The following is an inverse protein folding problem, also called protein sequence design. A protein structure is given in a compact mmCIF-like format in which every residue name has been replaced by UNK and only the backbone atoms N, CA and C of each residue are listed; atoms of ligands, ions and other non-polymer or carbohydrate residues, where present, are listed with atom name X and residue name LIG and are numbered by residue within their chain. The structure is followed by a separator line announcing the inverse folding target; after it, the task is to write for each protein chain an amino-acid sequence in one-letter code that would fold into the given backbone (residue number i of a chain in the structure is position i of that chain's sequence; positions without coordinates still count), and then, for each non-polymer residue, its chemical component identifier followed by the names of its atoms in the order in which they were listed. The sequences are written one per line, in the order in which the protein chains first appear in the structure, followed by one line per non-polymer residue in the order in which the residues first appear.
data_IF_295545573324
#
_entry.id   IF_295545573324
#
_cell.length_a   1.000
_cell.length_b   1.000
_cell.length_c   1.000
_cell.angle_alpha   90.00
_cell.angle_beta   90.00
_cell.angle_gamma   90.00
#
_symmetry.space_group_name_H-M   'P 1'
#
loop_
_entity.id
_entity.type
_entity.pdbx_description
1 polymer ?
#
# COMPACT_ATOMS: atom_id res chain seq x y z
N UNK A 1 -13.63 13.00 2.06
CA UNK A 1 -12.03 13.38 2.12
C UNK A 1 -11.77 11.74 3.12
N UNK A 2 -10.76 11.23 2.57
CA UNK A 2 -10.67 10.31 3.85
C UNK A 2 -9.62 10.11 5.12
N UNK A 3 -9.80 9.33 5.69
CA UNK A 3 -8.67 9.43 6.72
C UNK A 3 -7.84 8.07 6.97
N UNK A 4 -6.86 8.28 7.47
CA UNK A 4 -5.73 7.35 7.81
C UNK A 4 -6.58 6.62 9.22
N UNK A 5 -6.53 5.29 9.24
CA UNK A 5 -6.84 4.74 10.92
C UNK A 5 -5.44 5.14 11.67
N UNK A 6 -6.16 5.18 12.80
CA UNK A 6 -4.92 6.22 13.83
C UNK A 6 -5.50 4.75 15.24
N UNK A 7 -6.53 4.26 14.94
CA UNK A 7 -7.35 3.41 16.27
C UNK A 7 -5.63 2.30 15.67
N UNK A 8 -5.25 1.07 16.84
CA UNK A 8 -4.59 0.22 16.59
C UNK A 8 -5.40 -0.88 16.65
N UNK A 9 -5.49 -1.89 15.52
CA UNK A 9 -6.46 -3.05 15.23
C UNK A 9 -5.25 -4.38 15.08
N UNK A 10 -6.25 -5.65 14.44
CA UNK A 10 -5.31 -6.65 14.14
C UNK A 10 -6.49 -7.54 12.95
N UNK A 11 -6.35 -6.44 12.03
CA UNK A 11 -7.11 -6.79 10.92
C UNK A 11 -5.97 -8.00 10.28
N UNK A 12 -4.65 -7.15 10.05
CA UNK A 12 -3.01 -8.05 9.66
C UNK A 12 -3.44 -9.67 9.90
N UNK A 13 -4.33 -9.95 10.82
CA UNK A 13 -4.41 -11.37 11.10
C UNK A 13 -5.16 -12.10 10.97
N UNK A 14 -6.14 -11.81 9.83
CA UNK A 14 -7.33 -12.48 9.32
C UNK A 14 -7.06 -12.49 7.69
N UNK A 15 -5.90 -11.27 7.18
CA UNK A 15 -6.07 -10.78 5.92
C UNK A 15 -4.20 -10.49 5.40
N UNK A 16 -3.91 -10.99 4.51
CA UNK A 16 -2.44 -9.88 4.05
C UNK A 16 -2.59 -9.25 2.93
N UNK A 17 -1.74 -8.88 2.27
CA UNK A 17 -1.63 -7.96 1.01
C UNK A 17 -2.69 -8.38 0.56
N UNK A 18 -2.81 -9.71 -0.57
CA UNK A 18 -3.96 -9.79 -0.87
C UNK A 18 -4.44 -9.15 -2.76
N UNK A 19 -3.37 -8.67 -3.44
CA UNK A 19 -3.36 -7.87 -4.69
C UNK A 19 -4.18 -8.39 -5.17
N UNK A 20 -4.18 -9.64 -5.74
CA UNK A 20 -4.91 -10.01 -7.12
C UNK A 20 -6.32 -10.04 -6.25
N UNK A 21 -6.63 -10.43 -5.29
CA UNK A 21 -8.36 -10.15 -4.76
C UNK A 21 -8.32 -8.60 -4.32
N UNK A 22 -7.56 -7.73 -4.71
CA UNK A 22 -7.83 -6.63 -4.64
C UNK A 22 -8.19 -5.67 -6.01
N UNK A 23 -7.68 -6.51 -6.88
CA UNK A 23 -7.73 -6.21 -8.64
C UNK A 23 -9.08 -6.55 -9.16
N UNK A 24 -9.67 -7.70 -8.44
CA UNK A 24 -10.99 -8.28 -8.56
C UNK A 24 -11.92 -7.48 -7.81
N UNK A 25 -11.91 -7.42 -6.81
CA UNK A 25 -12.22 -6.16 -5.92
C UNK A 25 -12.56 -4.78 -6.82
N UNK A 26 -11.92 -4.35 -7.09
CA UNK A 26 -11.71 -2.80 -8.03
C UNK A 26 -12.34 -3.04 -9.60
N UNK A 27 -12.66 -4.12 -10.02
CA UNK A 27 -12.79 -3.74 -10.78
C UNK A 27 -14.59 -4.15 -10.96
N UNK A 28 -15.15 -4.58 -9.86
CA UNK A 28 -16.36 -5.18 -9.74
C UNK A 28 -16.88 -4.47 -8.53
N UNK A 29 -16.25 -2.96 -8.19
CA UNK A 29 -16.64 -2.51 -6.46
C UNK A 29 -18.05 -1.59 -7.06
N UNK A 30 -19.24 -1.75 -6.32
CA UNK A 30 -20.36 -0.36 -6.46
C UNK A 30 -20.58 -0.52 -5.25
N UNK A 31 -21.88 0.44 -4.93
CA UNK A 31 -22.72 0.81 -3.36
C UNK A 31 -23.46 -0.32 -3.76
N UNK A 32 -23.42 -1.09 -2.56
CA UNK A 32 -24.38 -2.18 -2.22
C UNK A 32 -23.88 -3.62 -2.51
N UNK A 33 -22.38 -3.54 -2.86
CA UNK A 33 -21.70 -4.86 -3.48
C UNK A 33 -21.97 -6.00 -1.87
N UNK A 34 -22.67 -7.43 -2.65
CA UNK A 34 -22.99 -8.34 -0.78
C UNK A 34 -21.64 -9.06 -1.71
N UNK A 35 -22.07 -10.05 -0.29
CA UNK A 35 -20.75 -11.13 -0.21
C UNK A 35 -21.71 -12.29 -1.33
N UNK A 36 -22.50 -12.32 -1.05
CA UNK A 36 -23.76 -13.53 -1.96
C UNK A 36 -23.31 -12.98 -3.54
N UNK A 37 -23.32 -12.39 -3.87
CA UNK A 37 -23.09 -11.45 -5.56
C UNK A 37 -22.16 -12.14 -5.55
N UNK A 38 -21.04 -11.55 -4.62
CA UNK A 38 -19.50 -12.03 -5.46
C UNK A 38 -19.19 -13.45 -5.69
N UNK A 39 -19.98 -14.53 -4.33
CA UNK A 39 -19.53 -15.16 -4.22
C UNK A 39 -20.20 -16.41 -5.57
N UNK A 40 -21.78 -16.33 -6.27
CA UNK A 40 -22.38 -16.95 -6.84
C UNK A 40 -21.61 -16.36 -8.46
N UNK A 41 -20.57 -15.43 -8.71
CA UNK A 41 -20.30 -14.85 -9.77
C UNK A 41 -19.05 -15.66 -9.66
N UNK A 42 -18.52 -16.18 -8.57
CA UNK A 42 -17.29 -16.77 -8.51
C UNK A 42 -15.80 -16.20 -8.82
N UNK A 43 -15.98 -14.54 -8.48
CA UNK A 43 -15.24 -13.56 -8.56
C UNK A 43 -13.69 -13.69 -7.88
N UNK A 44 -13.90 -14.25 -7.09
CA UNK A 44 -12.64 -14.55 -6.14
C UNK A 44 -12.25 -16.20 -6.57
N UNK A 45 -12.58 -17.15 -7.61
CA UNK A 45 -12.43 -18.16 -8.04
C UNK A 45 -13.16 -19.45 -6.98
N UNK A 46 -12.38 -20.21 -6.95
CA UNK A 46 -13.09 -21.57 -5.90
C UNK A 46 -13.28 -21.30 -4.18
N UNK A 47 -12.88 -19.78 -3.40
CA UNK A 47 -13.26 -19.85 -2.38
C UNK A 47 -14.37 -20.02 -1.45
N UNK A 48 -14.50 -20.73 -0.58
CA UNK A 48 -15.67 -20.64 0.04
C UNK A 48 -16.32 -19.24 0.78
N UNK A 49 -17.40 -19.40 0.75
CA UNK A 49 -18.26 -18.04 1.56
C UNK A 49 -17.83 -17.64 2.66
N UNK A 50 -17.51 -17.76 3.36
CA UNK A 50 -16.69 -17.41 4.80
C UNK A 50 -15.82 -16.44 4.16
N UNK A 51 -14.57 -17.08 3.09
CA UNK A 51 -13.54 -16.37 2.72
C UNK A 51 -14.04 -15.27 1.62
N UNK A 52 -14.93 -15.32 1.16
CA UNK A 52 -15.24 -13.96 0.01
C UNK A 52 -15.80 -13.05 1.33
N UNK A 53 -16.84 -13.31 2.59
CA UNK A 53 -16.76 -12.53 3.05
C UNK A 53 -15.58 -11.80 3.82
N UNK A 54 -14.93 -12.63 4.30
CA UNK A 54 -13.70 -12.05 4.99
C UNK A 54 -12.89 -11.33 3.44
N UNK A 55 -12.36 -11.46 2.51
CA UNK A 55 -11.99 -11.08 1.33
C UNK A 55 -12.69 -9.26 1.59
N UNK A 56 -13.99 -9.24 1.21
CA UNK A 56 -14.77 -8.50 1.41
C UNK A 56 -14.92 -7.46 2.48
N UNK A 57 -14.77 -7.67 3.25
CA UNK A 57 -14.89 -7.03 4.54
C UNK A 57 -13.54 -6.52 4.45
N UNK A 58 -12.09 -6.83 4.58
CA UNK A 58 -10.75 -6.36 4.12
C UNK A 58 -10.56 -5.37 3.02
N UNK A 59 -11.30 -5.51 2.21
CA UNK A 59 -10.95 -4.83 0.87
C UNK A 59 -11.82 -3.09 1.26
N UNK A 60 -12.82 -3.61 1.51
CA UNK A 60 -13.77 -2.52 2.15
C UNK A 60 -13.12 -1.68 3.12
N UNK A 61 -12.30 -2.37 4.38
CA UNK A 61 -11.67 -1.55 5.39
C UNK A 61 -10.69 -0.75 4.61
N UNK A 62 -9.79 -0.99 3.59
CA UNK A 62 -9.04 -0.45 2.82
C UNK A 62 -8.93 0.66 1.86
N UNK A 63 -10.06 0.31 1.05
CA UNK A 63 -10.34 1.23 0.46
C UNK A 63 -11.79 1.61 0.10
N UNK A 64 -12.85 1.44 1.24
CA UNK A 64 -14.01 2.27 1.28
C UNK A 64 -14.06 3.65 1.45
N UNK A 65 -13.02 3.71 2.40
CA UNK A 65 -13.08 5.24 2.58
C UNK A 65 -12.48 6.54 1.94
N UNK A 66 -11.46 5.45 0.12
CA UNK A 66 -11.17 6.19 -0.47
C UNK A 66 -11.87 6.57 -1.55
N UNK A 67 -13.22 7.15 -2.12
CA UNK A 67 -14.08 6.91 -3.36
C UNK A 67 -13.42 7.55 -4.65
N UNK A 68 -12.36 8.08 -4.43
CA UNK A 68 -11.74 8.60 -5.27
C UNK A 68 -10.49 7.71 -6.09
N UNK A 69 -10.09 7.08 -5.18
CA UNK A 69 -9.24 6.03 -5.21
C UNK A 69 -9.47 4.44 -6.12
N UNK A 70 -10.82 4.39 -5.33
CA UNK A 70 -11.33 3.44 -5.88
C UNK A 70 -11.99 3.78 -7.46
N UNK A 71 -12.44 5.36 -7.65
CA UNK A 71 -12.77 5.10 -8.94
C UNK A 71 -11.43 5.11 -10.31
N UNK A 72 -10.39 5.27 -9.74
CA UNK A 72 -9.76 5.69 -10.41
C UNK A 72 -8.71 3.94 -10.65
N UNK A 73 -8.49 3.24 -9.44
CA UNK A 73 -8.18 1.74 -9.67
C UNK A 73 -9.27 1.05 -10.75
N UNK A 74 -10.41 0.84 -10.67
CA UNK A 74 -11.69 0.41 -11.34
C UNK A 74 -11.21 1.05 -12.88
N UNK A 75 -10.79 1.84 -13.24
CA UNK A 75 -10.16 2.16 -14.48
C UNK A 75 -9.05 1.60 -15.38
N UNK A 76 -8.10 1.22 -14.08
CA UNK A 76 -6.81 1.20 -14.32
C UNK A 76 -6.11 -0.21 -14.86
N UNK A 77 -6.06 -0.52 -16.45
CA UNK A 77 -6.64 -1.80 -16.75
C UNK A 77 -5.16 -2.39 -16.66
N UNK A 78 -4.04 -1.32 -17.50
CA UNK A 78 -2.61 -1.96 -17.62
C UNK A 78 -1.84 -2.16 -16.30
N UNK A 79 -2.30 -1.97 -14.93
CA UNK A 79 -1.58 -1.34 -14.01
C UNK A 79 -0.45 -3.20 -13.52
N UNK A 80 0.77 -2.96 -13.46
CA UNK A 80 1.90 -3.96 -13.50
C UNK A 80 1.45 -4.84 -12.19
N UNK A 81 1.62 -6.22 -12.25
CA UNK A 81 1.48 -6.72 -10.59
C UNK A 81 2.78 -5.77 -9.53
N UNK A 82 3.48 -5.29 -10.18
CA UNK A 82 4.44 -4.44 -8.96
C UNK A 82 3.56 -3.33 -8.33
N UNK A 83 3.11 -2.45 -9.56
CA UNK A 83 2.47 -1.52 -8.87
C UNK A 83 1.06 -1.69 -8.37
N UNK A 84 0.29 -3.17 -8.45
CA UNK A 84 -0.58 -3.29 -7.87
C UNK A 84 0.11 -4.00 -6.16
N UNK A 85 0.75 -4.36 -5.82
CA UNK A 85 1.76 -5.06 -4.79
C UNK A 85 1.52 -3.38 -3.76
N UNK A 86 2.11 -2.20 -4.40
CA UNK A 86 2.39 -0.87 -3.96
C UNK A 86 1.20 -0.59 -3.80
N UNK A 87 -0.04 -0.26 -4.49
CA UNK A 87 -1.29 0.26 -4.05
C UNK A 87 -1.75 -0.30 -2.79
N UNK A 88 -1.67 -1.66 -2.56
CA UNK A 88 -2.39 -2.48 -1.76
C UNK A 88 -1.31 -2.39 -0.80
N UNK A 89 0.05 -2.31 -0.67
CA UNK A 89 0.74 -2.10 0.14
C UNK A 89 0.64 -0.56 1.45
N UNK A 90 -0.18 0.41 0.68
CA UNK A 90 -0.35 1.68 1.06
C UNK A 90 -1.57 2.21 1.68
N UNK A 91 -2.95 1.28 0.86
CA UNK A 91 -3.85 0.75 1.56
C UNK A 91 -4.26 -0.17 2.62
N UNK A 92 -3.30 -0.52 2.29
CA UNK A 92 -2.79 -1.76 4.24
C UNK A 92 -2.77 -0.85 5.32
N UNK A 93 -1.01 -0.08 4.78
CA UNK A 93 -0.83 1.02 6.04
C UNK A 93 -1.77 2.14 6.56
N UNK A 94 -2.59 3.10 5.48
CA UNK A 94 -3.46 3.53 5.90
C UNK A 94 -4.45 2.65 6.67
N UNK A 95 -4.87 1.65 6.56
CA UNK A 95 -5.89 1.15 6.86
C UNK A 95 -5.16 0.62 8.32
N UNK A 96 -4.44 -0.23 8.31
CA UNK A 96 -3.77 -1.01 9.41
C UNK A 96 -2.65 -0.30 10.16
N UNK A 97 -2.66 0.78 11.49
CA UNK A 97 -1.33 1.41 11.92
C UNK A 97 -0.11 0.21 12.61
N UNK A 98 -1.02 -1.09 13.18
CA UNK A 98 -0.03 -1.54 13.47
C UNK A 98 1.05 -2.55 12.31
N UNK A 99 -0.01 -2.53 10.96
CA UNK A 99 0.98 -2.61 10.08
C UNK A 99 1.80 -1.75 9.16
N UNK A 100 1.34 -0.52 9.36
CA UNK A 100 2.42 0.93 9.05
C UNK A 100 3.34 0.92 10.01
N UNK A 101 3.37 0.49 11.40
CA UNK A 101 4.24 0.73 12.18
C UNK A 101 5.20 -0.22 12.12
N UNK A 102 5.00 -1.42 11.40
CA UNK A 102 6.13 -2.25 11.36
C UNK A 102 6.85 -1.91 9.99
N UNK A 103 6.07 -1.39 8.81
CA UNK A 103 6.57 -1.07 7.88
C UNK A 103 7.31 0.27 7.59
N UNK A 104 7.15 0.91 8.39
CA UNK A 104 7.26 2.43 8.50
C UNK A 104 8.39 2.77 9.94
N UNK A 105 8.89 1.84 10.69
CA UNK A 105 8.93 2.26 11.74
C UNK A 105 10.19 1.02 11.83
N UNK A 106 9.74 -0.23 12.38
CA UNK A 106 10.31 -1.23 12.51
C UNK A 106 11.11 -1.70 11.56
N UNK A 107 10.75 -1.97 10.22
CA UNK A 107 11.84 -1.87 9.24
C UNK A 107 12.85 -1.02 8.78
N UNK A 108 12.25 0.12 8.66
CA UNK A 108 13.00 1.30 8.04
C UNK A 108 14.25 1.54 9.59
N UNK A 109 13.94 1.57 10.76
CA UNK A 109 15.21 1.34 11.83
C UNK A 109 16.12 0.20 11.67
N UNK A 110 15.81 -0.85 11.01
CA UNK A 110 16.26 -2.06 11.03
C UNK A 110 17.52 -1.42 10.04
N UNK A 111 17.25 -0.82 8.96
CA UNK A 111 17.74 -0.43 7.72
C UNK A 111 18.56 0.80 7.79
N UNK A 112 18.12 1.93 8.68
CA UNK A 112 19.27 2.52 8.88
C UNK A 112 20.18 2.46 10.46
N UNK A 113 19.97 1.79 10.77
CA UNK A 113 20.81 0.88 11.88
C UNK A 113 22.02 -0.21 11.20
N UNK A 114 21.69 -0.39 9.78
CA UNK A 114 22.85 -1.19 8.81
C UNK A 114 22.30 -2.48 8.70
N UNK A 115 21.60 -2.74 9.04
CA UNK A 115 20.60 -4.31 9.21
C UNK A 115 20.44 -4.73 7.86
N UNK A 116 21.40 -5.87 7.56
CA UNK A 116 21.04 -6.40 5.80
C UNK A 116 19.26 -6.54 6.04
N UNK A 117 18.97 -7.77 6.66
CA UNK A 117 18.36 -9.18 6.95
C UNK A 117 17.34 -8.99 8.83
N UNK A 118 15.75 -8.85 8.54
CA UNK A 118 15.46 -9.55 9.47
C UNK A 118 15.21 -10.82 9.83
N UNK A 119 14.95 -11.87 11.00
CA UNK A 119 14.56 -12.67 11.26
C UNK A 119 13.27 -12.89 12.16
N UNK A 120 13.03 -13.95 11.89
CA UNK A 120 11.26 -14.54 12.70
C UNK A 120 11.77 -14.11 14.03
N UNK A 121 12.39 -14.12 14.67
CA UNK A 121 12.86 -13.72 15.98
C UNK A 121 12.82 -12.76 16.71
N UNK A 122 13.59 -11.88 15.67
CA UNK A 122 13.35 -10.60 15.82
C UNK A 122 12.10 -9.79 15.37
N UNK A 123 11.33 -9.85 14.46
CA UNK A 123 9.99 -9.65 14.33
C UNK A 123 8.69 -9.96 15.43
N UNK A 124 9.32 -11.39 16.24
CA UNK A 124 8.30 -12.08 16.85
C UNK A 124 8.54 -10.97 18.44
N UNK A 125 9.70 -10.75 18.36
CA UNK A 125 10.50 -10.01 20.02
C UNK A 125 9.23 -8.64 19.53
N UNK A 126 9.74 -7.78 18.48
CA UNK A 126 9.45 -6.78 18.47
C UNK A 126 7.40 -7.20 18.42
N UNK A 127 6.87 -7.56 18.10
CA UNK A 127 5.46 -8.11 18.25
C UNK A 127 4.88 -8.16 19.74
N UNK A 128 5.77 -8.90 20.49
CA UNK A 128 5.48 -9.09 22.02
C UNK A 128 5.50 -7.68 22.62
N UNK A 129 6.71 -6.64 22.32
CA UNK A 129 6.47 -5.42 23.05
C UNK A 129 5.60 -4.70 22.11
N UNK A 130 5.07 -4.27 21.63
CA UNK A 130 3.84 -4.08 20.64
C UNK A 130 2.94 -4.57 21.47
N UNK A 131 2.44 -5.51 21.74
CA UNK A 131 1.55 -6.48 21.98
C UNK A 131 1.88 -7.48 23.30
N UNK A 132 2.42 -6.98 24.62
CA UNK A 132 2.61 -7.64 25.47
C UNK A 132 1.57 -9.00 26.53
N UNK A 133 -0.18 -8.38 26.44
CA UNK A 133 -0.73 -9.41 26.63
C UNK A 133 -0.96 -10.51 25.43
N UNK A 134 -0.55 -10.44 24.32
CA UNK A 134 -0.78 -11.60 23.64
C UNK A 134 -0.03 -13.14 23.95
N UNK A 135 -0.81 -14.06 23.61
CA UNK A 135 -0.45 -15.77 24.23
C UNK A 135 0.20 -15.27 22.74
N UNK A 136 1.21 -16.57 22.99
CA UNK A 136 2.66 -16.59 22.05
C UNK A 136 2.21 -17.79 20.77
N UNK A 137 0.92 -18.29 20.52
CA UNK A 137 0.44 -18.65 19.32
C UNK A 137 -0.46 -17.49 18.50
N UNK A 138 -0.87 -16.24 19.19
CA UNK A 138 -1.25 -15.15 18.60
C UNK A 138 -0.03 -14.50 18.19
N UNK A 139 0.80 -13.96 19.06
CA UNK A 139 2.13 -13.68 18.28
C UNK A 139 2.66 -13.98 17.50
N UNK A 140 3.18 -15.57 16.87
CA UNK A 140 3.42 -16.25 16.10
C UNK A 140 2.80 -16.20 15.13
N UNK A 141 1.39 -15.92 15.02
CA UNK A 141 0.28 -15.71 13.53
C UNK A 141 0.47 -14.55 13.30
N UNK A 142 0.62 -13.51 13.98
CA UNK A 142 0.65 -12.05 13.59
C UNK A 142 2.21 -12.09 12.75
N UNK A 143 3.81 -12.28 13.53
CA UNK A 143 5.02 -12.10 12.89
C UNK A 143 4.69 -12.91 11.72
N UNK A 144 3.97 -14.38 11.17
CA UNK A 144 3.73 -14.68 9.48
C UNK A 144 3.35 -14.12 9.35
N UNK A 145 2.30 -13.24 9.42
CA UNK A 145 1.36 -12.22 8.60
C UNK A 145 2.34 -11.02 8.20
N UNK A 146 2.44 -10.34 8.79
CA UNK A 146 3.54 -9.17 9.01
C UNK A 146 4.25 -9.52 7.82
N UNK A 147 5.42 -10.89 8.31
CA UNK A 147 6.49 -11.21 7.18
C UNK A 147 5.82 -11.59 5.84
N UNK A 148 4.82 -12.42 5.91
CA UNK A 148 4.62 -12.76 4.19
C UNK A 148 3.60 -11.16 3.96
N UNK A 149 3.11 -10.27 4.83
CA UNK A 149 2.73 -9.23 3.68
C UNK A 149 3.72 -8.14 3.28
N UNK A 150 5.17 -8.23 4.17
CA UNK A 150 5.97 -7.40 3.59
C UNK A 150 6.69 -8.07 2.38
N UNK A 151 6.81 -9.45 2.62
CA UNK A 151 7.50 -10.02 1.11
C UNK A 151 6.51 -10.00 0.13
N UNK A 152 4.96 -9.92 0.23
CA UNK A 152 3.88 -9.76 -1.07
C UNK A 152 4.39 -8.27 -1.66
N UNK A 153 4.87 -7.11 -0.78
CA UNK A 153 4.84 -5.96 -0.95
C UNK A 153 6.81 -5.64 -1.31
N UNK A 154 7.35 -6.71 -1.16
CA UNK A 154 8.93 -6.83 -1.97
C UNK A 154 9.69 -5.52 -1.51
N UNK A 155 9.75 -5.49 0.08
CA UNK A 155 10.04 -5.31 1.38
C UNK A 155 11.01 -5.82 1.86
N UNK A 156 10.99 -7.28 1.69
CA UNK A 156 11.85 -8.08 1.85
C UNK A 156 11.84 -9.19 1.27
N UNK A 157 13.59 -10.28 0.80
CA UNK A 157 13.45 -10.89 -0.06
C UNK A 157 13.43 -12.51 0.71
N UNK A 158 13.08 -13.04 0.19
CA UNK A 158 12.41 -14.95 0.28
C UNK A 158 11.90 -15.03 1.47
N UNK A 159 11.15 -15.99 1.56
CA UNK A 159 9.89 -16.65 2.68
C UNK A 159 11.00 -17.26 3.56
N UNK A 160 11.96 -17.54 3.75
CA UNK A 160 12.75 -17.82 4.53
C UNK A 160 13.89 -17.04 5.39
N UNK A 161 14.10 -17.43 7.05
CA UNK A 161 14.59 -16.29 7.95
C UNK A 161 15.93 -17.22 7.29
N UNK A 162 17.07 -15.81 7.48
CA UNK A 162 16.83 -14.33 7.65
C UNK A 162 16.62 -13.92 6.03
N UNK A 163 15.53 -12.71 6.22
CA UNK A 163 15.32 -12.09 4.97
C UNK A 163 15.80 -11.01 4.70
N UNK A 164 16.22 -11.37 3.64
CA UNK A 164 17.00 -9.73 3.21
C UNK A 164 16.26 -8.70 3.29
N UNK A 165 16.19 -7.36 3.83
CA UNK A 165 15.70 -6.04 3.65
C UNK A 165 15.98 -5.58 2.51
N UNK A 166 15.13 -4.84 1.66
CA UNK A 166 14.63 -4.67 0.00
C UNK A 166 13.97 -3.31 0.46
N UNK A 167 14.13 -3.03 -0.61
CA UNK A 167 13.15 -1.59 -0.74
C UNK A 167 12.39 -2.24 -2.53
N UNK A 168 11.01 -1.80 -2.49
CA UNK A 168 10.74 -2.27 -4.21
C UNK A 168 11.18 -0.88 -4.89
N UNK A 169 10.67 -1.65 -5.87
CA UNK A 169 10.55 -0.57 -6.93
C UNK A 169 9.24 0.00 -7.23
N UNK A 170 9.22 1.50 -6.78
CA UNK A 170 8.03 2.36 -6.90
C UNK A 170 8.06 2.59 -8.41
N UNK A 171 6.80 2.32 -9.26
CA UNK A 171 6.93 2.65 -10.67
C UNK A 171 6.79 4.67 -10.81
N UNK A 172 6.77 5.48 -12.01
CA UNK A 172 6.02 6.93 -11.78
C UNK A 172 4.77 6.88 -11.16
N UNK A 173 3.82 6.12 -12.17
CA UNK A 173 2.84 6.65 -11.58
C UNK A 173 1.89 5.72 -10.42
N UNK A 174 2.52 4.72 -9.97
CA UNK A 174 2.41 4.32 -8.68
C UNK A 174 2.61 5.47 -7.52
N UNK A 175 3.80 6.21 -7.81
CA UNK A 175 4.38 7.33 -6.94
C UNK A 175 3.38 9.16 -6.84
N UNK A 176 2.90 8.80 -8.00
CA UNK A 176 1.66 10.04 -8.43
C UNK A 176 0.55 9.85 -8.08
N UNK A 177 0.34 8.44 -7.91
CA UNK A 177 -1.19 7.78 -7.12
C UNK A 177 -0.94 8.19 -5.71
N UNK A 178 0.02 7.79 -5.20
CA UNK A 178 0.18 8.05 -3.60
C UNK A 178 0.26 9.20 -3.20
N UNK A 179 0.75 10.20 -3.72
CA UNK A 179 0.69 11.70 -3.76
C UNK A 179 -0.60 12.22 -3.84
N UNK A 180 -1.25 12.23 -4.93
CA UNK A 180 -2.74 12.52 -5.14
C UNK A 180 -3.53 12.05 -3.92
N UNK A 181 -3.48 10.64 -3.39
CA UNK A 181 -4.33 10.07 -2.29
C UNK A 181 -3.74 10.42 -1.54
N UNK A 182 -2.48 10.73 -1.02
CA UNK A 182 -2.41 11.56 0.09
C UNK A 182 -2.94 13.16 0.30
N UNK A 183 -2.63 13.83 -0.79
CA UNK A 183 -3.64 15.02 -1.22
C UNK A 183 -4.68 15.29 -0.29
N UNK A 184 -5.74 14.10 -0.47
CA UNK A 184 -7.20 13.59 -0.02
C UNK A 184 -7.18 13.49 0.98
N UNK A 185 -6.20 12.91 1.88
CA UNK A 185 -6.69 11.99 3.15
C UNK A 185 -5.70 12.68 4.21
N UNK A 186 -6.62 12.73 5.21
CA UNK A 186 -6.24 13.25 6.60
C UNK A 186 -5.14 12.20 7.13
N UNK A 187 -4.36 12.23 7.30
CA UNK A 187 -2.90 11.57 7.63
C UNK A 187 -1.90 12.15 8.66
N UNK A 188 -1.27 11.77 9.49
CA UNK A 188 -0.02 12.05 10.50
C UNK A 188 1.30 12.61 9.49
N UNK A 189 1.50 13.94 9.51
CA UNK A 189 2.96 14.04 8.88
C UNK A 189 2.81 15.24 7.58
N UNK A 190 3.39 15.13 6.49
CA UNK A 190 3.42 16.04 5.61
C UNK A 190 3.42 15.18 4.23
N UNK A 191 3.45 15.49 3.11
CA UNK A 191 3.36 14.91 1.70
C UNK A 191 4.87 14.22 1.43
N UNK A 192 5.79 14.88 1.78
CA UNK A 192 7.15 14.69 1.78
C UNK A 192 7.80 13.87 2.71
N UNK A 193 7.06 13.79 3.74
CA UNK A 193 7.73 13.12 5.04
C UNK A 193 6.62 12.27 5.68
N UNK A 194 5.93 11.28 5.51
CA UNK A 194 5.36 10.62 6.10
C UNK A 194 5.77 8.97 5.91
N UNK A 195 5.25 7.77 6.64
CA UNK A 195 5.22 6.04 6.65
C UNK A 195 4.99 5.87 5.66
N UNK A 196 4.47 5.90 4.72
CA UNK A 196 4.09 5.67 3.35
C UNK A 196 4.93 5.75 2.50
N UNK A 197 5.94 6.69 2.28
CA UNK A 197 6.70 7.30 0.98
C UNK A 197 8.43 6.50 1.73
N UNK A 198 8.61 6.21 3.32
CA UNK A 198 9.38 5.66 3.92
C UNK A 198 9.75 4.55 3.89
N UNK A 199 8.89 3.69 4.49
CA UNK A 199 8.50 2.42 4.01
C UNK A 199 9.08 1.54 2.76
N UNK A 200 9.09 2.35 1.49
CA UNK A 200 9.27 1.76 0.13
C UNK A 200 11.07 2.74 -0.31
N UNK A 201 11.39 3.33 0.36
CA UNK A 201 12.90 3.82 0.34
C UNK A 201 12.98 5.60 -0.37
N UNK A 202 11.52 5.88 -0.24
CA UNK A 202 11.53 7.22 -1.26
C UNK A 202 11.84 8.08 0.01
N UNK A 203 12.84 8.66 0.31
CA UNK A 203 13.47 9.46 1.02
C UNK A 203 14.25 10.53 0.53
N UNK A 204 14.06 11.70 1.05
CA UNK A 204 15.10 12.94 0.70
C UNK A 204 15.39 12.90 -1.02
N UNK A 205 16.60 13.13 -1.05
CA UNK A 205 17.16 13.36 -2.14
C UNK A 205 16.80 12.54 -3.60
N UNK A 206 16.85 11.28 -3.07
CA UNK A 206 15.88 9.80 -4.20
C UNK A 206 14.59 10.68 -4.35
N UNK A 207 13.55 10.90 -3.12
CA UNK A 207 12.04 11.39 -3.39
C UNK A 207 12.38 12.83 -4.04
N UNK A 208 13.27 13.70 -3.88
CA UNK A 208 12.92 15.40 -4.51
C UNK A 208 13.82 14.80 -6.42
N UNK A 209 14.39 13.91 -6.50
CA UNK A 209 15.28 13.82 -8.12
C UNK A 209 13.57 13.05 -8.81
N UNK A 210 12.89 12.21 -8.14
CA UNK A 210 11.72 11.65 -8.43
C UNK A 210 10.35 12.27 -8.91
N UNK A 211 10.45 13.07 -7.98
CA UNK A 211 9.05 14.44 -8.03
C UNK A 211 9.26 15.14 -9.37
N UNK A 212 10.86 15.47 -9.59
CA UNK A 212 11.04 16.54 -10.71
C UNK A 212 10.71 15.72 -11.73
N UNK A 213 10.39 14.77 -12.17
CA UNK A 213 10.21 13.88 -13.35
C UNK A 213 8.81 13.56 -13.12
N UNK A 214 8.18 13.69 -12.47
CA UNK A 214 6.50 13.35 -12.39
C UNK A 214 5.68 14.27 -13.16
N UNK A 215 5.05 13.95 -13.99
CA UNK A 215 4.36 14.68 -15.03
C UNK A 215 3.03 15.49 -14.57
N UNK A 216 2.42 14.53 -13.07
CA UNK A 216 1.27 15.60 -12.40
C UNK A 216 2.03 15.70 -11.50
N UNK A 217 3.02 16.51 -10.99
CA UNK A 217 3.49 16.78 -10.08
C UNK A 217 4.32 18.57 -10.69
N UNK A 218 3.79 19.36 -10.20
CA UNK A 218 4.84 20.63 -10.29
C UNK A 218 5.98 20.83 -9.12
N UNK A 219 7.22 20.42 -9.04
CA UNK A 219 8.27 20.06 -7.62
C UNK A 219 9.75 21.57 -8.06
N UNK A 220 9.52 22.35 -7.85
CA UNK A 220 11.05 23.14 -7.32
C UNK A 220 11.45 22.78 -5.60
N UNK A 221 12.70 22.96 -5.72
CA UNK A 221 13.40 23.36 -4.40
C UNK A 221 14.64 23.88 -4.53
N UNK A 222 15.47 24.72 -3.96
CA UNK A 222 16.33 25.83 -3.68
C UNK A 222 16.50 25.71 -2.12
N UNK A 223 17.31 25.28 -1.88
CA UNK A 223 17.81 24.73 -0.19
C UNK A 223 16.87 24.24 0.24
N UNK A 224 16.53 25.35 1.33
CA UNK A 224 15.21 24.49 2.57
C UNK A 224 13.73 25.11 1.77
N UNK A 225 13.39 25.94 0.96
CA UNK A 225 12.56 26.27 -0.15
C UNK A 225 12.26 25.54 -0.81
N UNK A 226 10.78 25.01 -0.73
CA UNK A 226 10.25 23.76 -1.65
C UNK A 226 8.58 24.72 -2.30
N UNK A 227 8.95 24.48 -3.46
CA UNK A 227 8.09 24.65 -4.46
C UNK A 227 7.28 23.06 -4.82
N UNK A 228 5.96 22.66 -4.19
CA UNK A 228 4.49 21.98 -4.58
C UNK A 228 3.35 22.10 -5.02
N UNK A 229 3.08 21.90 -6.26
CA UNK A 229 2.52 22.42 -7.05
C UNK A 229 1.60 20.89 -7.65
N UNK A 230 0.12 20.90 -7.72
CA UNK A 230 -0.33 19.32 -8.43
C UNK A 230 -1.16 19.98 -9.77
N UNK A 231 -0.77 19.58 -11.02
CA UNK A 231 -1.12 19.66 -12.32
C UNK A 231 -2.85 19.34 -12.19
N UNK A 232 -3.43 18.38 -11.48
CA UNK A 232 -4.61 18.32 -11.58
C UNK A 232 -5.21 18.72 -10.90
N UNK A 233 -6.53 18.83 -9.89
CA UNK A 233 -7.40 19.01 -8.95
C UNK A 233 -7.53 18.23 -8.14
N UNK A 234 -8.15 16.42 -8.67
CA UNK A 234 -7.69 15.76 -7.64
C UNK A 234 -7.52 14.23 -8.29
N UNK A 235 -6.97 13.39 -7.37
CA UNK A 235 -6.61 11.77 -8.21
C UNK A 235 -7.36 11.65 -9.38
N UNK A 236 -8.97 12.13 -9.58
CA UNK A 236 -10.00 11.09 -10.15
C UNK A 236 -9.50 12.65 -11.65
N UNK A 237 -9.16 13.42 -11.92
CA UNK A 237 -8.88 14.16 -13.05
C UNK A 237 -7.26 13.74 -13.30
N UNK A 238 -6.44 13.50 -11.92
CA UNK A 238 -5.59 12.73 -12.50
C UNK A 238 -5.11 11.39 -13.25
N UNK A 239 -6.17 10.43 -12.68
CA UNK A 239 -6.12 9.31 -13.28
C UNK A 239 -6.50 8.97 -14.72
N UNK A 240 -7.89 9.97 -14.98
CA UNK A 240 -8.29 10.10 -16.53
C UNK A 240 -7.47 10.95 -17.33
N UNK A 241 -6.70 11.83 -16.64
CA UNK A 241 -5.69 12.17 -17.83
C UNK A 241 -4.44 10.75 -17.88
N UNK A 242 -3.72 10.74 -16.83
CA UNK A 242 -2.45 9.41 -17.17
C UNK A 242 -2.78 8.03 -17.63
N UNK A 243 -3.64 7.81 -16.77
CA UNK A 243 -3.87 6.19 -17.47
C UNK A 243 -4.28 5.79 -18.00
N UNK A 244 -5.33 6.21 -18.88
CA UNK A 244 -5.61 6.52 -20.18
C UNK A 244 -4.54 6.34 -21.32
N UNK A 245 -3.64 7.48 -20.85
CA UNK A 245 -2.73 7.67 -22.33
C UNK A 245 -1.35 6.65 -22.26
N UNK A 246 -1.52 5.57 -21.17
CA UNK A 246 -0.64 4.70 -20.85
C UNK A 246 -0.99 3.38 -21.79
N UNK A 247 -2.67 3.51 -22.15
CA UNK A 247 -3.28 2.46 -22.98
C UNK A 247 -3.26 2.26 -24.42
N UNK A 248 -2.37 3.78 -24.87
CA UNK A 248 -2.00 3.82 -26.57
C UNK A 248 -0.93 2.96 -26.74
N UNK A 249 -0.97 2.01 -27.61
CA UNK A 249 0.32 1.53 -28.05
C UNK A 249 1.47 2.61 -28.85
N UNK A 250 2.03 2.12 -28.08
CA UNK A 250 3.47 3.09 -28.88
C UNK A 250 3.31 2.73 -30.17
N UNK A 251 2.95 3.61 -31.19
CA UNK A 251 3.39 3.20 -32.63
C UNK A 251 4.18 3.02 -33.16
N UNK A 252 4.47 1.88 -33.99
CA UNK A 252 5.43 1.61 -34.77
C UNK A 252 6.70 2.62 -34.98
N UNK A 253 8.12 2.30 -34.75
CA UNK A 253 9.53 2.52 -35.54
C UNK A 253 9.56 1.86 -35.61
#
# INVERSE_FOLDING_TARGET
MGSESTKLHTRILRYELGADDARVYWKRHHAGLSANEAFEHYWFGAKSMPRVENILSNMEARFGAYPNALAVLEQWTTMSPRTRAMICHWHTQLADPFYRSFTADFLVERRELGYLAVTREQVSEWVSGVFPQWAAATTRTATSKLLTTAFKAGLIESGRSPRTLTYPLVEDLALEYILYLLRETTFEGSILRNPYLVSVGLVESDLTYRLRKLHGIDFKQQGSIVEFGWRYDDLTEWGRATIHQDESPAEAS
#
